data_IF_100650892073
#
_entry.id   IF_100650892073
#
_cell.length_a   1.000
_cell.length_b   1.000
_cell.length_c   1.000
_cell.angle_alpha   90.00
_cell.angle_beta   90.00
_cell.angle_gamma   90.00
#
_symmetry.space_group_name_H-M   'P 1'
#
loop_
_entity.id
_entity.type
_entity.pdbx_description
1 polymer ?
#
# COMPACT_ATOMS: atom_id res chain seq x y z
N UNK A 1 16.73 6.34 6.71
CA UNK A 1 15.61 5.88 5.96
C UNK A 1 14.95 4.59 5.72
N UNK A 2 15.82 3.68 5.75
CA UNK A 2 15.80 1.97 5.44
C UNK A 2 14.76 1.56 6.22
N UNK A 3 14.47 2.16 7.42
CA UNK A 3 13.93 1.32 8.47
C UNK A 3 12.21 1.18 8.68
N UNK A 4 11.57 1.96 8.01
CA UNK A 4 10.02 2.15 7.95
C UNK A 4 9.41 1.41 6.61
N UNK A 5 10.02 0.25 6.42
CA UNK A 5 9.33 -1.30 5.88
C UNK A 5 8.79 -1.97 6.54
N UNK A 6 7.57 -1.88 7.09
CA UNK A 6 7.54 -3.06 7.91
C UNK A 6 6.66 -3.74 7.32
N UNK A 7 6.49 -5.50 7.22
CA UNK A 7 5.54 -6.23 6.81
C UNK A 7 4.01 -6.07 7.58
N UNK A 8 3.09 -5.75 7.13
CA UNK A 8 1.99 -5.94 7.29
C UNK A 8 1.58 -7.01 7.79
N UNK A 9 0.88 -7.78 9.04
CA UNK A 9 1.06 -8.89 8.73
C UNK A 9 -0.38 -9.85 8.00
N UNK A 10 -0.43 -9.19 7.34
CA UNK A 10 -2.15 -9.92 6.56
C UNK A 10 -0.75 -10.51 5.52
N UNK A 11 -1.06 -11.86 5.11
CA UNK A 11 -0.66 -12.14 3.43
C UNK A 11 -1.43 -12.22 2.73
N UNK A 12 -2.63 -11.29 2.72
CA UNK A 12 -3.42 -11.09 1.73
C UNK A 12 -3.56 -9.48 1.17
N UNK A 13 -2.75 -9.34 0.05
CA UNK A 13 -2.77 -7.96 -0.14
C UNK A 13 -3.60 -7.69 -0.39
N UNK A 14 -5.01 -8.24 -1.65
CA UNK A 14 -6.26 -7.56 -1.46
C UNK A 14 -7.11 -6.99 -0.43
N UNK A 15 -6.86 -8.14 0.75
CA UNK A 15 -8.05 -7.77 1.71
C UNK A 15 -7.04 -6.23 2.31
N UNK A 16 -6.00 -6.07 2.24
CA UNK A 16 -5.26 -5.28 3.36
C UNK A 16 -5.57 -4.00 2.06
N UNK A 17 -5.19 -4.10 0.79
CA UNK A 17 -5.48 -2.56 -0.24
C UNK A 17 -6.78 -2.22 0.14
N UNK A 18 -8.06 -3.22 0.25
CA UNK A 18 -9.10 -2.61 0.47
C UNK A 18 -9.64 -2.01 1.11
N UNK A 19 -8.90 -2.59 3.04
CA UNK A 19 -9.07 -1.99 4.07
C UNK A 19 -8.75 -0.52 3.77
N UNK A 20 -7.15 -0.52 3.29
CA UNK A 20 -6.33 0.80 3.23
C UNK A 20 -6.84 1.78 2.64
N UNK A 21 -7.64 1.47 1.52
CA UNK A 21 -8.26 2.10 0.60
C UNK A 21 -9.93 2.97 1.83
N UNK A 22 -10.80 1.56 1.97
CA UNK A 22 -11.54 2.23 3.17
C UNK A 22 -11.46 3.11 4.16
N UNK A 23 -10.62 2.88 4.81
CA UNK A 23 -10.09 3.68 5.77
C UNK A 23 -9.33 4.87 5.75
N UNK A 24 -8.45 5.00 4.92
CA UNK A 24 -7.46 6.76 4.78
C UNK A 24 -8.29 6.54 3.36
N UNK A 25 -8.52 6.82 1.95
CA UNK A 25 -8.72 6.92 1.02
C UNK A 25 -7.39 6.70 0.02
N UNK A 26 -6.48 5.88 0.50
CA UNK A 26 -5.11 5.75 0.48
C UNK A 26 -5.32 4.73 -0.65
N UNK A 27 -5.39 4.69 -2.46
CA UNK A 27 -5.03 3.40 -2.97
C UNK A 27 -3.87 2.79 -3.43
N UNK A 28 -3.59 1.89 -3.48
CA UNK A 28 -2.61 0.80 -4.34
C UNK A 28 -2.68 -0.50 -4.75
N UNK A 29 -1.68 -0.83 -5.68
CA UNK A 29 -2.29 -1.84 -6.34
C UNK A 29 -1.90 -3.01 -5.49
N UNK A 30 -2.71 -4.13 -5.26
CA UNK A 30 -1.87 -5.34 -4.62
C UNK A 30 -1.27 -6.02 -5.59
N UNK A 31 -0.36 -6.50 -5.07
CA UNK A 31 0.86 -7.44 -5.77
C UNK A 31 0.25 -8.91 -6.62
N UNK A 32 -0.50 -9.81 -6.52
CA UNK A 32 -1.89 -10.76 -6.66
C UNK A 32 -2.50 -10.32 -8.29
N UNK A 33 -2.58 -8.89 -8.37
CA UNK A 33 -2.49 -8.47 -9.73
C UNK A 33 -1.34 -8.46 -10.88
N UNK A 34 -0.28 -8.73 -10.52
CA UNK A 34 0.99 -9.21 -10.74
C UNK A 34 0.94 -10.57 -10.74
N UNK A 35 1.21 -10.91 -9.76
CA UNK A 35 1.81 -12.38 -9.12
C UNK A 35 1.18 -13.41 -8.69
N UNK A 36 0.23 -14.56 -9.08
CA UNK A 36 -1.08 -14.67 -7.95
C UNK A 36 -0.60 -15.79 -6.83
N UNK A 37 0.74 -16.16 -7.38
CA UNK A 37 1.36 -16.96 -6.11
C UNK A 37 2.50 -16.32 -5.24
N UNK A 38 3.55 -15.40 -5.40
CA UNK A 38 4.54 -14.85 -5.06
C UNK A 38 4.53 -13.43 -4.90
N UNK A 39 3.15 -12.58 -5.50
CA UNK A 39 2.63 -11.83 -5.38
C UNK A 39 1.62 -10.83 -4.64
N UNK A 40 1.28 -11.84 -3.33
CA UNK A 40 0.20 -12.01 -2.58
C UNK A 40 0.60 -11.12 -1.56
N UNK A 41 1.73 -11.11 -1.12
CA UNK A 41 2.27 -10.60 -0.06
C UNK A 41 2.91 -8.86 -0.28
N UNK A 42 3.15 -8.58 -1.55
CA UNK A 42 3.80 -7.21 -1.97
C UNK A 42 2.45 -6.57 -2.25
N UNK A 43 2.54 -5.25 -3.05
CA UNK A 43 1.86 -3.86 -3.24
C UNK A 43 2.70 -2.97 -3.80
N UNK A 44 1.97 -2.39 -5.09
CA UNK A 44 2.79 -1.62 -6.02
C UNK A 44 2.26 -0.08 -5.70
N UNK A 45 3.52 0.85 -5.75
CA UNK A 45 2.85 1.93 -5.28
C UNK A 45 3.28 2.83 -6.74
N UNK A 46 2.61 3.77 -7.13
CA UNK A 46 2.35 5.11 -8.47
C UNK A 46 2.76 5.87 -7.52
N UNK A 47 3.93 6.51 -8.04
CA UNK A 47 4.22 8.01 -7.85
C UNK A 47 3.91 8.95 -9.02
N UNK A 48 3.87 9.00 -10.04
CA UNK A 48 2.90 9.48 -10.98
C UNK A 48 1.88 10.55 -10.88
N UNK A 49 2.47 11.06 -9.64
CA UNK A 49 1.44 11.90 -9.68
C UNK A 49 1.78 13.99 -8.72
N UNK A 50 1.41 14.43 -8.31
CA UNK A 50 2.46 15.91 -7.52
C UNK A 50 2.34 15.18 -6.46
N UNK A 51 3.71 16.37 -6.06
CA UNK A 51 4.06 15.89 -5.22
C UNK A 51 3.18 15.67 -3.80
N UNK A 52 2.59 16.97 -3.78
CA UNK A 52 1.43 17.10 -2.36
C UNK A 52 0.75 15.73 -2.54
N UNK A 53 -0.15 15.16 -3.20
CA UNK A 53 -0.45 14.46 -3.51
C UNK A 53 0.25 13.48 -3.05
N UNK A 54 1.15 12.60 -3.36
CA UNK A 54 2.39 11.70 -2.81
C UNK A 54 2.44 12.04 -1.68
N UNK A 55 2.58 13.40 -0.75
CA UNK A 55 3.22 13.11 0.60
C UNK A 55 2.41 13.12 1.09
N UNK A 56 0.33 13.83 0.87
CA UNK A 56 -0.20 13.26 1.74
C UNK A 56 -0.82 11.76 1.33
N UNK A 57 -0.52 11.32 0.77
CA UNK A 57 -0.96 9.79 0.55
C UNK A 57 -0.13 8.87 1.81
N UNK A 58 1.31 9.18 1.40
CA UNK A 58 2.36 9.13 2.34
C UNK A 58 2.62 8.83 3.53
N UNK A 59 1.82 10.28 4.42
CA UNK A 59 1.25 10.68 5.29
C UNK A 59 0.23 9.46 5.84
N UNK A 60 -1.04 9.92 5.00
CA UNK A 60 -1.82 8.50 5.65
C UNK A 60 -1.77 7.21 5.90
N UNK A 61 -0.66 6.79 5.42
CA UNK A 61 0.09 5.71 4.98
C UNK A 61 0.81 4.67 6.50
N UNK A 62 1.32 6.47 6.80
CA UNK A 62 2.51 5.92 8.05
C UNK A 62 1.55 6.20 9.35
N UNK A 63 0.73 6.98 9.29
CA UNK A 63 -0.35 7.04 10.70
C UNK A 63 -1.13 6.19 10.52
N UNK A 64 -1.89 4.72 9.36
CA UNK A 64 -2.81 3.92 9.87
C UNK A 64 -2.17 2.38 10.64
N UNK A 65 -3.17 1.68 10.90
CA UNK A 65 -2.49 0.65 12.11
C UNK A 65 -3.14 -0.37 12.12
#
# INVERSE_FOLDING_TARGET
MAERIRRAGDRDAVAWCARLLAETGVALTPGADFDAVDGVGWVRVSYATDTATLEAGLDRLADWR
#
